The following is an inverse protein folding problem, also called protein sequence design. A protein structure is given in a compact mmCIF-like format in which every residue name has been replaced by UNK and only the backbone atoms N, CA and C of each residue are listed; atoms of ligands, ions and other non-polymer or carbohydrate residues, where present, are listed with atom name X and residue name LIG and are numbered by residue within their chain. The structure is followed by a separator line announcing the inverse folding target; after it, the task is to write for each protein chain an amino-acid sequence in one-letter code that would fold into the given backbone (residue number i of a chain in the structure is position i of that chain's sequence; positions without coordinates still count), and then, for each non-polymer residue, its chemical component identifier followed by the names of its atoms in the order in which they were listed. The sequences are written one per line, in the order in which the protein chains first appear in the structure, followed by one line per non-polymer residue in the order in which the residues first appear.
data_IF_487511371927
#
_entry.id   IF_487511371927
#
_cell.length_a   1.000
_cell.length_b   1.000
_cell.length_c   1.000
_cell.angle_alpha   90.00
_cell.angle_beta   90.00
_cell.angle_gamma   90.00
#
_symmetry.space_group_name_H-M   'P 1'
#
loop_
_entity.id
_entity.type
_entity.pdbx_description
1 polymer ?
#
# COMPACT_ATOMS: atom_id res chain seq x y z
N UNK A 1 -39.59 -9.75 -41.98
CA UNK A 1 -38.52 -9.18 -42.13
C UNK A 1 -37.77 -8.78 -40.67
N UNK A 2 -37.93 -9.26 -39.34
CA UNK A 2 -36.96 -8.46 -38.16
C UNK A 2 -35.80 -8.71 -38.32
N UNK A 3 -35.11 -7.92 -39.58
CA UNK A 3 -33.57 -7.62 -39.26
C UNK A 3 -33.17 -7.80 -37.30
N UNK A 4 -32.65 -8.68 -37.13
CA UNK A 4 -31.82 -7.78 -35.56
C UNK A 4 -30.19 -7.39 -35.84
N UNK A 5 -30.26 -6.31 -35.58
CA UNK A 5 -29.42 -5.60 -35.35
C UNK A 5 -28.22 -6.11 -34.09
N UNK A 6 -26.96 -6.84 -34.63
CA UNK A 6 -26.17 -7.26 -33.72
C UNK A 6 -25.48 -5.99 -33.37
N UNK A 7 -25.49 -5.01 -32.54
CA UNK A 7 -24.78 -4.31 -31.67
C UNK A 7 -23.42 -5.20 -31.18
N UNK A 8 -22.38 -5.40 -32.30
CA UNK A 8 -21.42 -5.45 -31.23
C UNK A 8 -20.56 -4.50 -30.15
N UNK A 9 -20.77 -4.69 -28.93
CA UNK A 9 -20.60 -3.53 -27.97
C UNK A 9 -18.61 -4.04 -28.26
N UNK A 10 -17.43 -2.78 -28.72
CA UNK A 10 -16.62 -3.50 -28.34
C UNK A 10 -16.09 -3.48 -26.86
N UNK A 11 -15.99 -4.72 -26.43
CA UNK A 11 -15.48 -4.99 -25.45
C UNK A 11 -13.88 -4.25 -24.98
N UNK A 12 -13.79 -3.31 -24.44
CA UNK A 12 -12.13 -2.91 -23.91
C UNK A 12 -11.80 -3.80 -23.06
N UNK A 13 -11.68 -4.76 -23.18
CA UNK A 13 -11.17 -5.48 -21.95
C UNK A 13 -9.89 -5.17 -21.82
N UNK A 14 -9.93 -4.28 -20.53
CA UNK A 14 -9.06 -3.76 -19.88
C UNK A 14 -7.47 -4.66 -19.40
N UNK A 15 -6.58 -4.66 -19.80
CA UNK A 15 -5.62 -5.37 -20.05
C UNK A 15 -4.61 -4.88 -18.18
N UNK A 16 -5.54 -5.01 -17.59
CA UNK A 16 -5.17 -5.22 -15.63
C UNK A 16 -3.30 -5.87 -15.61
N UNK A 17 -3.00 -6.50 -16.14
CA UNK A 17 -1.83 -7.48 -16.76
C UNK A 17 -0.60 -6.51 -16.63
N UNK A 18 -0.81 -5.43 -17.54
CA UNK A 18 0.15 -4.32 -18.68
C UNK A 18 -0.20 -2.86 -17.64
N UNK A 19 -1.31 -2.46 -17.21
CA UNK A 19 -1.74 -1.25 -17.09
C UNK A 19 -1.54 -1.18 -15.71
N UNK A 20 -1.52 -2.36 -14.44
CA UNK A 20 -1.36 -1.78 -13.41
C UNK A 20 0.45 -1.74 -12.99
N UNK A 21 1.60 -2.38 -13.63
CA UNK A 21 2.60 -2.30 -13.18
C UNK A 21 2.57 -1.25 -13.96
N UNK A 22 2.43 -0.90 -14.94
CA UNK A 22 2.49 0.78 -15.58
C UNK A 22 2.59 2.02 -14.71
N UNK A 23 1.27 1.88 -14.34
CA UNK A 23 1.11 3.26 -13.21
C UNK A 23 1.76 3.08 -11.97
N UNK A 24 1.77 1.72 -11.49
CA UNK A 24 2.42 1.91 -10.31
C UNK A 24 3.78 2.23 -10.27
N UNK A 25 4.43 1.79 -11.44
CA UNK A 25 5.97 2.60 -11.32
C UNK A 25 5.83 3.93 -12.02
N UNK A 26 5.18 4.30 -12.45
CA UNK A 26 5.18 5.52 -12.73
C UNK A 26 5.08 6.63 -11.95
N UNK A 27 4.06 6.20 -10.19
CA UNK A 27 3.54 6.73 -9.50
C UNK A 27 4.88 6.49 -8.53
N UNK A 28 5.82 5.40 -8.46
CA UNK A 28 6.88 5.21 -7.20
C UNK A 28 8.17 6.24 -7.85
N UNK A 29 8.14 6.27 -9.56
CA UNK A 29 9.53 7.07 -10.14
C UNK A 29 9.07 8.22 -9.89
N UNK A 30 7.73 8.95 -10.01
CA UNK A 30 7.49 10.77 -9.63
C UNK A 30 7.17 10.48 -8.32
N UNK A 31 6.81 9.74 -7.45
CA UNK A 31 6.75 10.07 -6.10
C UNK A 31 5.44 10.76 -5.89
N UNK A 32 4.58 10.06 -6.53
CA UNK A 32 3.59 10.91 -6.77
C UNK A 32 2.51 10.78 -5.71
N UNK A 33 2.86 9.88 -4.74
CA UNK A 33 2.30 10.67 -3.57
C UNK A 33 3.08 11.46 -1.92
N UNK A 34 3.98 11.16 -2.23
CA UNK A 34 4.76 12.14 -1.38
C UNK A 34 4.33 13.37 -0.70
N UNK A 35 4.10 13.81 0.53
CA UNK A 35 3.55 14.68 0.91
C UNK A 35 4.94 15.79 0.94
N UNK A 36 4.83 17.12 1.27
CA UNK A 36 5.44 18.17 1.31
C UNK A 36 5.89 18.97 2.19
N UNK A 37 7.01 18.94 2.88
CA UNK A 37 7.09 19.72 4.07
C UNK A 37 7.15 21.19 4.51
N UNK A 38 6.20 21.80 4.55
CA UNK A 38 6.86 23.56 4.82
C UNK A 38 5.55 23.92 3.54
N UNK A 39 4.64 22.54 2.97
CA UNK A 39 3.36 23.36 1.61
C UNK A 39 2.43 24.26 2.24
N UNK A 40 2.49 25.45 1.81
CA UNK A 40 0.97 26.36 1.85
C UNK A 40 -0.48 25.84 1.17
N UNK A 41 -0.17 24.51 0.89
CA UNK A 41 -1.39 23.85 0.40
C UNK A 41 -2.41 23.55 2.04
N UNK A 42 -3.29 23.35 1.78
CA UNK A 42 -4.14 22.32 3.28
C UNK A 42 -3.91 21.31 3.57
N UNK A 43 -3.75 20.92 4.90
CA UNK A 43 -2.90 19.65 5.25
C UNK A 43 -4.77 18.58 5.61
N UNK A 44 -3.92 17.53 5.01
CA UNK A 44 -5.03 16.06 5.24
C UNK A 44 -4.13 15.12 6.17
N UNK A 45 -4.36 14.68 6.99
CA UNK A 45 -3.59 13.03 7.38
C UNK A 45 -4.46 12.34 7.95
N UNK A 46 -3.84 11.15 6.79
CA UNK A 46 -4.65 10.07 7.12
C UNK A 46 -4.10 9.05 7.45
N UNK A 47 -4.46 8.14 8.32
CA UNK A 47 -3.99 7.35 9.43
C UNK A 47 -4.36 5.79 9.46
N UNK A 48 -3.78 4.89 8.87
CA UNK A 48 -4.33 3.66 9.37
C UNK A 48 -3.50 3.20 10.41
N UNK A 49 -3.79 2.10 10.97
CA UNK A 49 -3.02 1.12 11.80
C UNK A 49 -1.78 0.47 11.51
N UNK A 50 -0.80 0.29 11.59
CA UNK A 50 0.23 -0.49 11.17
C UNK A 50 0.41 -2.11 11.13
N UNK A 51 0.63 -2.64 10.10
CA UNK A 51 0.05 -4.14 10.59
C UNK A 51 1.42 -4.77 10.81
N UNK A 52 0.89 -5.74 11.68
CA UNK A 52 2.40 -6.68 12.22
C UNK A 52 2.49 -7.45 11.20
N UNK A 53 3.82 -7.46 10.75
CA UNK A 53 4.51 -8.25 9.69
C UNK A 53 4.60 -9.65 9.66
N UNK A 54 3.30 -10.21 9.82
CA UNK A 54 3.29 -11.62 9.87
C UNK A 54 3.72 -12.91 8.49
N UNK A 55 4.20 -13.81 8.78
CA UNK A 55 4.41 -14.84 7.53
C UNK A 55 3.26 -14.95 6.90
N UNK A 56 2.16 -14.86 7.06
CA UNK A 56 1.04 -14.99 6.25
C UNK A 56 0.54 -13.97 5.23
N UNK A 57 1.53 -12.93 5.60
CA UNK A 57 1.09 -11.79 4.58
C UNK A 57 -0.54 -10.73 5.38
N UNK A 58 -0.80 -10.26 4.17
CA UNK A 58 -2.10 -9.25 4.51
C UNK A 58 -2.94 -10.29 4.07
N UNK A 59 -3.73 -9.85 4.50
CA UNK A 59 -5.64 -10.76 5.16
C UNK A 59 -6.85 -9.72 4.40
N UNK A 60 -7.77 -10.02 4.11
CA UNK A 60 -8.91 -9.03 3.39
C UNK A 60 -9.23 -7.72 4.81
N UNK A 61 -8.87 -8.22 6.28
CA UNK A 61 -9.03 -7.38 6.86
C UNK A 61 -8.86 -5.88 6.87
N UNK A 62 -7.13 -6.24 6.34
CA UNK A 62 -6.24 -4.78 6.31
C UNK A 62 -6.59 -4.27 4.67
N UNK A 63 -7.40 -5.15 3.72
CA UNK A 63 -7.45 -4.06 2.25
C UNK A 63 -9.00 -3.33 3.24
N UNK A 64 -9.74 -3.84 3.67
CA UNK A 64 -10.99 -3.37 4.30
C UNK A 64 -10.92 -2.01 4.80
N UNK A 65 -10.14 -2.40 5.69
CA UNK A 65 -9.38 -0.72 6.78
C UNK A 65 -9.55 0.41 5.64
N UNK A 66 -7.86 0.25 5.37
CA UNK A 66 -6.61 0.55 4.65
C UNK A 66 -7.50 1.54 3.09
N UNK A 67 -8.55 0.47 2.38
CA UNK A 67 -9.34 0.86 1.47
C UNK A 67 -10.02 2.67 1.62
N UNK A 68 -11.01 2.98 2.88
CA UNK A 68 -11.62 3.20 3.40
C UNK A 68 -10.65 4.82 3.29
N UNK A 69 -9.49 4.79 4.15
CA UNK A 69 -8.95 6.12 4.34
C UNK A 69 -7.98 6.47 2.86
N UNK A 70 -7.97 5.44 1.96
CA UNK A 70 -7.18 5.38 0.86
C UNK A 70 -8.02 6.34 -0.81
N UNK A 71 -9.55 6.13 -0.03
CA UNK A 71 -10.34 6.84 -1.04
C UNK A 71 -10.49 7.97 -0.61
N UNK A 72 -10.30 8.31 0.66
CA UNK A 72 -10.34 9.40 1.52
C UNK A 72 -9.00 10.45 1.04
N UNK A 73 -8.11 10.02 0.88
CA UNK A 73 -6.54 10.25 0.60
C UNK A 73 -6.37 11.36 -0.52
N UNK A 74 -7.21 10.11 -1.99
CA UNK A 74 -7.41 10.09 -2.88
C UNK A 74 -8.31 11.69 -3.61
N UNK A 75 -9.40 11.48 -3.03
CA UNK A 75 -9.64 12.36 -3.04
C UNK A 75 -9.56 13.94 -3.05
N UNK A 76 -8.92 13.78 -1.70
CA UNK A 76 -7.71 15.25 -0.83
C UNK A 76 -6.86 15.79 -1.37
N UNK A 77 -6.31 14.72 -2.29
CA UNK A 77 -4.94 15.42 -3.58
C UNK A 77 -5.85 16.03 -4.49
N UNK A 78 -6.71 15.06 -5.28
CA UNK A 78 -7.66 15.87 -6.33
C UNK A 78 -8.24 16.65 -5.93
N UNK A 79 -8.75 17.18 -4.74
CA UNK A 79 -8.83 18.89 -4.23
C UNK A 79 -7.73 19.72 -3.73
N UNK A 80 -6.31 19.55 -4.11
CA UNK A 80 -5.37 20.24 -4.05
C UNK A 80 -4.85 20.41 -2.71
N UNK A 81 -4.86 19.14 -1.59
CA UNK A 81 -4.40 18.61 -0.75
C UNK A 81 -2.98 18.69 -0.45
N UNK A 82 -2.59 18.53 0.70
CA UNK A 82 -1.04 18.41 0.90
C UNK A 82 -1.04 17.07 1.73
N UNK A 83 -1.01 16.01 0.80
CA UNK A 83 -1.73 14.59 2.30
C UNK A 83 -1.00 13.54 2.25
N UNK A 84 -0.51 13.67 3.90
CA UNK A 84 0.33 12.63 4.73
C UNK A 84 -1.06 11.48 4.95
N UNK A 85 -0.06 10.53 4.07
CA UNK A 85 -0.77 8.93 4.31
C UNK A 85 -0.06 8.27 4.56
N UNK A 86 0.87 8.10 6.03
CA UNK A 86 2.23 7.36 5.75
C UNK A 86 1.70 5.96 6.08
N UNK A 87 2.43 4.69 6.04
CA UNK A 87 2.27 3.28 6.61
C UNK A 87 4.00 2.89 7.22
N UNK A 88 3.37 2.40 8.12
CA UNK A 88 4.92 1.63 8.94
C UNK A 88 4.61 -0.10 9.65
N UNK A 89 5.33 -0.86 9.95
CA UNK A 89 5.24 -1.81 10.32
C UNK A 89 5.34 -2.00 12.02
N UNK A 90 4.48 -2.36 12.71
CA UNK A 90 4.25 -3.04 13.87
C UNK A 90 5.09 -4.38 13.90
N UNK A 91 6.82 -3.96 14.32
CA UNK A 91 7.47 -5.32 14.01
C UNK A 91 7.80 -6.07 14.97
N UNK A 92 7.68 -5.66 16.24
CA UNK A 92 7.98 -5.99 17.34
C UNK A 92 6.71 -7.53 18.13
N UNK A 93 7.30 -8.85 17.61
CA UNK A 93 6.17 -9.70 18.60
C UNK A 93 6.29 -11.44 18.83
N UNK A 94 5.86 -11.84 19.53
CA UNK A 94 6.39 -13.35 19.98
C UNK A 94 5.91 -14.51 18.67
N UNK A 95 5.03 -14.11 17.80
CA UNK A 95 4.88 -15.16 16.96
C UNK A 95 6.50 -15.02 15.56
N UNK A 96 7.09 -14.02 15.39
CA UNK A 96 8.00 -13.83 15.00
C UNK A 96 9.33 -14.40 15.17
N UNK A 97 9.33 -14.19 17.10
CA UNK A 97 11.01 -14.94 17.82
C UNK A 97 10.53 -16.63 17.43
N UNK A 98 8.67 -16.97 17.82
CA UNK A 98 8.86 -18.25 18.12
C UNK A 98 9.21 -19.07 16.29
N UNK A 99 8.94 -18.25 15.30
CA UNK A 99 9.03 -18.64 14.42
C UNK A 99 10.56 -18.60 13.77
N UNK A 100 11.88 -17.81 14.44
CA UNK A 100 12.57 -17.38 14.56
C UNK A 100 13.49 -18.81 15.05
N UNK A 101 13.08 -19.20 16.52
CA UNK A 101 13.55 -19.95 17.10
C UNK A 101 13.62 -21.28 16.63
N UNK A 102 12.16 -21.47 15.93
CA UNK A 102 11.97 -22.67 15.08
C UNK A 102 12.77 -23.27 13.58
N UNK A 103 13.06 -22.19 13.18
CA UNK A 103 13.77 -22.27 12.20
C UNK A 103 15.47 -22.08 12.23
N UNK A 104 15.51 -21.61 13.42
CA UNK A 104 16.78 -21.25 13.73
C UNK A 104 17.46 -20.57 12.77
N UNK A 105 16.69 -19.54 12.49
CA UNK A 105 17.15 -18.25 11.88
C UNK A 105 17.05 -16.54 12.82
N UNK A 106 17.56 -15.73 12.30
CA UNK A 106 17.62 -14.13 13.33
C UNK A 106 16.33 -13.58 13.03
N UNK A 107 15.41 -13.08 14.14
CA UNK A 107 14.26 -12.52 14.29
C UNK A 107 14.14 -11.54 13.30
N UNK A 108 15.45 -10.98 13.13
CA UNK A 108 15.23 -9.59 11.89
C UNK A 108 15.23 -10.22 10.91
N UNK A 109 16.04 -11.21 9.99
CA UNK A 109 16.07 -11.46 9.08
C UNK A 109 14.15 -11.95 8.56
N UNK A 110 13.79 -12.74 9.42
CA UNK A 110 12.40 -12.70 9.29
C UNK A 110 11.79 -11.63 9.08
N UNK A 111 11.83 -10.68 9.63
CA UNK A 111 11.05 -9.59 10.02
C UNK A 111 11.21 -8.92 8.78
N UNK A 112 12.48 -8.71 8.37
CA UNK A 112 13.27 -7.80 7.03
C UNK A 112 11.73 -8.85 5.93
N UNK A 113 11.60 -10.16 5.63
CA UNK A 113 11.41 -10.62 4.53
C UNK A 113 9.59 -10.38 4.80
N UNK A 114 9.37 -10.30 5.70
CA UNK A 114 7.87 -10.29 5.67
C UNK A 114 7.56 -9.06 5.47
N UNK A 115 7.94 -7.92 6.09
CA UNK A 115 7.89 -6.20 5.48
C UNK A 115 8.07 -5.76 4.39
N UNK A 116 9.36 -6.56 3.48
CA UNK A 116 9.53 -6.76 2.10
C UNK A 116 7.82 -7.17 1.20
N UNK A 117 7.25 -8.66 2.15
CA UNK A 117 6.30 -9.32 1.37
C UNK A 117 4.89 -8.21 1.64
N UNK A 118 4.57 -7.91 2.89
CA UNK A 118 3.94 -6.53 3.00
C UNK A 118 4.04 -5.59 2.02
N UNK A 119 4.96 -5.01 1.82
CA UNK A 119 5.35 -4.07 1.25
C UNK A 119 4.61 -4.06 0.04
N UNK A 120 5.45 -5.25 -0.73
CA UNK A 120 5.02 -5.67 -2.61
C UNK A 120 3.61 -5.39 -2.31
N UNK A 121 2.50 -6.53 -1.71
CA UNK A 121 1.01 -6.53 -1.23
C UNK A 121 0.14 -5.45 -1.52
N UNK A 122 1.27 -4.04 -0.45
CA UNK A 122 0.26 -3.12 -0.35
C UNK A 122 0.54 -1.91 -1.83
N UNK A 123 1.44 -2.09 -2.32
CA UNK A 123 1.82 -1.80 -3.58
C UNK A 123 0.74 -1.88 -5.10
N UNK A 124 1.11 -3.58 -4.83
CA UNK A 124 -0.04 -4.31 -5.79
C UNK A 124 -1.29 -3.87 -6.10
N UNK A 125 -1.78 -3.34 -4.48
CA UNK A 125 -3.35 -3.32 -4.22
C UNK A 125 -3.28 -1.56 -5.18
N UNK A 126 -2.39 -0.81 -4.76
CA UNK A 126 -2.18 0.28 -5.25
C UNK A 126 -2.83 1.35 -4.41
N UNK A 127 -2.29 1.27 -3.01
CA UNK A 127 -2.42 1.82 -2.11
C UNK A 127 -1.74 3.18 -2.34
N UNK A 128 -1.87 4.35 -2.19
CA UNK A 128 -1.25 5.91 -2.46
C UNK A 128 -0.76 5.97 -1.02
N UNK A 129 0.13 5.56 -0.12
CA UNK A 129 0.82 5.54 0.67
C UNK A 129 2.17 6.43 0.86
N UNK A 130 2.57 6.68 1.49
CA UNK A 130 3.85 8.03 1.31
C UNK A 130 4.79 7.19 1.92
N UNK A 131 5.85 6.40 0.83
CA UNK A 131 6.15 5.15 0.85
C UNK A 131 7.96 6.05 1.60
N UNK A 132 7.89 7.49 1.27
CA UNK A 132 9.22 8.17 1.80
C UNK A 132 9.23 8.05 3.34
N UNK A 133 8.17 7.70 3.71
CA UNK A 133 7.69 7.93 5.12
C UNK A 133 7.19 6.53 5.80
N UNK A 134 8.07 5.62 5.25
CA UNK A 134 7.31 4.45 6.03
C UNK A 134 8.24 3.75 7.41
N UNK A 135 7.71 3.32 8.29
CA UNK A 135 8.23 3.42 9.77
C UNK A 135 8.47 1.93 10.13
N UNK A 136 9.17 1.64 10.47
CA UNK A 136 9.93 0.21 11.26
C UNK A 136 10.06 0.16 12.56
N UNK A 137 8.82 -0.30 13.39
CA UNK A 137 8.89 0.04 14.98
C UNK A 137 10.17 -0.70 15.89
N UNK A 138 11.12 -1.21 14.97
CA UNK A 138 12.29 -2.01 15.10
C UNK A 138 13.82 -1.41 15.14
N UNK A 139 13.16 -0.16 14.40
CA UNK A 139 14.40 0.55 13.99
C UNK A 139 14.74 1.80 15.36
N UNK A 140 16.17 2.21 15.26
CA UNK A 140 16.37 2.62 16.86
C UNK A 140 15.79 4.32 16.71
N UNK A 141 15.79 4.60 15.23
CA UNK A 141 15.36 6.24 15.48
C UNK A 141 13.72 6.07 15.93
N UNK A 142 13.28 4.78 16.28
CA UNK A 142 11.33 5.14 15.91
C UNK A 142 12.07 5.48 17.65
#
# INVERSE_FOLDING_TARGET
MTGTINVEEPSMKHNFKKIEPKWQKKWEEQQAFKAVDGSDKPKFYGLVEFPYPSGAGMHVGHIKAYSSIEVLSRKRRMQGYNVLFPIGFDAFGLPTENYAIKTNTHPREITDQNIAKFTNQLKSVGFSFDWSRVIDTTQEDF
#
